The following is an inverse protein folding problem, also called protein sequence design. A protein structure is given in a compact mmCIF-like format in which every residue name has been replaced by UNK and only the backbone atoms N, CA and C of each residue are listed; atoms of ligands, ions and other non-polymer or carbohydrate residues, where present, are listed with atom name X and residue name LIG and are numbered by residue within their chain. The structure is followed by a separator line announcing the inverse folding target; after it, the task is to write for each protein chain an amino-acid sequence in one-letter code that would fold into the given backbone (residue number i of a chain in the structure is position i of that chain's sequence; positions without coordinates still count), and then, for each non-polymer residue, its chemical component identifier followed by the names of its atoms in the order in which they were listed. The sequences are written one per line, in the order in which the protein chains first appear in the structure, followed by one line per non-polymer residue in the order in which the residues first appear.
data_IF_271394215595
#
_entry.id   IF_271394215595
#
_cell.length_a   1.000
_cell.length_b   1.000
_cell.length_c   1.000
_cell.angle_alpha   90.00
_cell.angle_beta   90.00
_cell.angle_gamma   90.00
#
_symmetry.space_group_name_H-M   'P 1'
#
loop_
_entity.id
_entity.type
_entity.pdbx_description
1 polymer ?
#
# COMPACT_ATOMS: atom_id res chain seq x y z
N UNK A 1 25.36 16.26 -16.83
CA UNK A 1 24.03 17.03 -15.81
C UNK A 1 24.18 18.73 -15.70
N UNK A 2 23.44 19.05 -16.22
CA UNK A 2 23.50 20.74 -16.18
C UNK A 2 23.57 21.34 -14.48
N UNK A 3 24.10 21.91 -13.75
CA UNK A 3 23.86 22.39 -12.24
C UNK A 3 22.59 21.99 -11.86
N UNK A 4 21.43 23.15 -12.44
CA UNK A 4 20.03 23.16 -12.36
C UNK A 4 19.50 21.83 -12.04
N UNK A 5 19.87 20.78 -13.20
CA UNK A 5 19.70 19.48 -12.87
C UNK A 5 19.76 18.46 -11.93
N UNK A 6 20.74 18.76 -11.39
CA UNK A 6 21.08 18.28 -9.92
C UNK A 6 20.11 18.69 -8.61
N UNK A 7 19.77 20.27 -8.77
CA UNK A 7 18.98 20.31 -7.94
C UNK A 7 17.63 20.52 -7.86
N UNK A 8 17.06 19.93 -9.00
CA UNK A 8 15.61 20.20 -9.56
C UNK A 8 15.80 18.26 -9.43
N UNK A 9 16.65 17.09 -9.33
CA UNK A 9 16.33 15.74 -8.97
C UNK A 9 16.46 15.66 -7.30
N UNK A 10 15.27 15.12 -6.93
CA UNK A 10 14.96 14.86 -5.36
C UNK A 10 16.46 14.01 -5.41
N UNK A 11 16.56 12.71 -5.94
CA UNK A 11 17.79 12.08 -5.39
C UNK A 11 19.06 12.29 -5.40
N UNK A 12 19.47 13.72 -6.12
CA UNK A 12 20.41 13.96 -6.14
C UNK A 12 20.97 15.12 -5.42
N UNK A 13 19.69 15.88 -4.79
CA UNK A 13 19.86 17.64 -4.21
C UNK A 13 20.36 17.46 -3.04
N UNK A 14 21.24 18.03 -2.33
CA UNK A 14 21.45 18.02 -0.85
C UNK A 14 20.94 19.08 -0.42
N UNK A 15 20.48 20.41 -1.09
CA UNK A 15 20.17 21.59 -0.53
C UNK A 15 21.42 22.56 -0.04
N UNK A 16 21.43 22.77 0.99
CA UNK A 16 22.72 23.81 1.99
C UNK A 16 23.87 22.87 2.01
N UNK A 17 22.97 21.51 2.47
CA UNK A 17 24.64 20.13 2.32
C UNK A 17 25.27 19.99 1.73
N UNK A 18 25.39 20.49 0.19
CA UNK A 18 26.07 20.40 -0.21
C UNK A 18 27.10 20.88 -0.23
N UNK A 19 28.55 20.56 0.13
CA UNK A 19 30.02 20.91 0.60
C UNK A 19 30.51 21.95 -0.65
N UNK A 20 31.40 22.74 0.01
CA UNK A 20 32.05 23.90 -0.86
C UNK A 20 32.50 23.08 -2.04
N UNK A 21 33.47 22.03 -1.82
CA UNK A 21 33.99 20.90 -2.46
C UNK A 21 32.64 20.82 -3.88
N UNK A 22 32.01 20.08 -3.46
CA UNK A 22 30.91 19.41 -4.20
C UNK A 22 30.05 20.95 -5.04
N UNK A 23 30.25 21.86 -4.63
CA UNK A 23 29.16 23.25 -5.26
C UNK A 23 30.34 23.76 -6.12
N UNK A 24 31.66 23.67 -6.04
CA UNK A 24 32.69 23.57 -7.39
C UNK A 24 32.61 22.39 -8.06
N UNK A 25 32.68 21.43 -7.85
CA UNK A 25 32.73 20.36 -8.61
C UNK A 25 31.11 20.37 -10.05
N UNK A 26 30.37 20.71 -9.39
CA UNK A 26 29.02 20.35 -9.35
C UNK A 26 28.57 21.66 -10.59
N UNK A 27 29.13 22.83 -10.51
CA UNK A 27 28.67 24.05 -10.53
C UNK A 27 27.53 25.15 -10.04
N UNK A 28 27.24 24.42 -8.94
CA UNK A 28 26.06 25.20 -8.16
C UNK A 28 26.59 26.37 -7.09
N UNK A 29 27.77 26.88 -7.21
CA UNK A 29 28.42 28.39 -6.62
C UNK A 29 27.56 29.23 -7.47
N UNK A 30 27.22 30.19 -6.28
CA UNK A 30 26.16 30.79 -6.81
C UNK A 30 24.45 30.59 -6.94
N UNK A 31 24.11 29.52 -6.75
CA UNK A 31 22.82 28.83 -6.63
C UNK A 31 22.25 28.08 -5.76
N UNK A 32 22.93 27.88 -4.31
CA UNK A 32 22.78 28.14 -2.99
C UNK A 32 23.05 29.19 -2.09
N UNK A 33 22.76 29.53 -1.04
CA UNK A 33 23.56 30.32 0.20
C UNK A 33 24.13 29.92 0.24
N UNK A 34 24.96 31.07 0.62
CA UNK A 34 26.53 31.06 1.07
C UNK A 34 27.34 30.18 2.18
N UNK A 35 26.19 29.90 3.21
CA UNK A 35 26.72 28.89 4.49
C UNK A 35 26.15 27.67 3.75
N UNK A 36 27.05 26.37 4.35
CA UNK A 36 27.06 25.42 4.17
C UNK A 36 26.48 24.52 5.12
N UNK A 37 25.17 23.79 5.47
CA UNK A 37 25.09 23.14 6.60
C UNK A 37 25.06 21.95 6.79
N UNK A 38 25.29 21.13 7.74
CA UNK A 38 25.34 19.67 8.09
C UNK A 38 23.64 19.31 7.97
N UNK A 39 23.36 17.53 7.49
CA UNK A 39 22.49 17.17 7.28
C UNK A 39 21.23 17.71 8.57
N UNK A 40 22.48 17.15 9.53
CA UNK A 40 21.73 17.68 11.28
C UNK A 40 21.30 19.17 11.25
N UNK A 41 21.63 19.80 10.88
CA UNK A 41 21.44 21.54 10.70
C UNK A 41 20.15 21.78 10.09
N UNK A 42 20.07 21.33 8.78
CA UNK A 42 19.21 20.97 8.25
C UNK A 42 17.77 20.29 7.99
N UNK A 43 17.82 19.35 8.86
CA UNK A 43 16.78 18.47 9.36
C UNK A 43 16.56 19.13 10.82
N UNK A 44 17.19 19.81 11.40
CA UNK A 44 16.73 20.25 12.67
C UNK A 44 16.08 21.60 12.32
N UNK A 45 15.94 22.81 11.50
CA UNK A 45 15.69 23.48 10.62
C UNK A 45 14.22 22.95 10.32
N UNK A 46 14.45 22.32 9.50
CA UNK A 46 12.98 21.12 8.59
C UNK A 46 11.86 20.79 9.81
N UNK A 47 12.77 20.39 10.57
CA UNK A 47 11.84 19.57 11.68
C UNK A 47 10.92 20.97 12.25
N UNK A 48 12.06 21.84 13.44
CA UNK A 48 11.47 22.72 13.66
C UNK A 48 10.21 23.99 12.99
N UNK A 49 10.21 23.56 11.40
CA UNK A 49 9.07 24.19 10.49
C UNK A 49 7.94 23.38 10.48
N UNK A 50 7.82 22.22 10.20
CA UNK A 50 6.92 20.92 10.49
C UNK A 50 6.62 21.38 11.61
N UNK A 51 6.44 21.23 12.96
CA UNK A 51 6.16 21.25 13.97
C UNK A 51 5.07 22.81 14.38
N UNK A 52 5.33 23.44 13.44
CA UNK A 52 4.83 25.05 12.98
C UNK A 52 3.42 24.65 12.62
N UNK A 53 3.37 23.25 11.54
CA UNK A 53 2.06 22.71 11.27
C UNK A 53 0.64 22.73 11.98
N UNK A 54 -0.41 22.74 11.77
CA UNK A 54 -1.61 22.93 12.77
C UNK A 54 -2.17 21.66 12.38
N UNK A 55 -2.22 20.79 11.35
CA UNK A 55 -2.73 19.80 10.96
C UNK A 55 -1.52 18.27 10.58
N UNK A 56 -2.39 17.49 10.23
CA UNK A 56 -1.17 16.26 9.95
C UNK A 56 -1.63 16.34 8.59
N UNK A 57 -2.11 16.43 8.19
CA UNK A 57 -2.59 17.09 6.44
C UNK A 57 -1.21 17.93 6.01
N UNK A 58 -1.28 19.23 6.96
CA UNK A 58 -0.75 19.98 6.68
C UNK A 58 0.68 19.82 6.77
N UNK A 59 1.28 18.80 8.28
CA UNK A 59 2.52 18.63 8.18
C UNK A 59 2.76 17.58 6.84
N UNK A 60 1.92 16.83 6.45
CA UNK A 60 2.33 15.75 5.99
C UNK A 60 2.13 16.46 3.85
N UNK A 61 1.72 17.63 3.94
CA UNK A 61 1.50 18.00 2.43
C UNK A 61 3.39 19.11 3.03
N UNK A 62 3.68 19.79 3.70
CA UNK A 62 5.02 20.14 4.03
C UNK A 62 5.98 18.72 3.91
N UNK A 63 6.10 17.48 4.37
CA UNK A 63 6.74 16.97 4.23
C UNK A 63 6.79 16.12 2.72
N UNK A 64 6.01 16.25 1.95
CA UNK A 64 6.10 15.71 0.59
C UNK A 64 6.81 17.02 -0.26
N UNK A 65 6.75 18.42 0.19
CA UNK A 65 7.45 19.08 -0.63
C UNK A 65 8.85 18.64 -0.37
N UNK A 66 9.37 18.25 0.93
CA UNK A 66 10.63 18.07 0.96
C UNK A 66 10.73 16.35 0.24
N UNK A 67 10.15 15.82 0.19
CA UNK A 67 10.28 14.81 -0.49
C UNK A 67 10.68 14.85 -2.25
N UNK A 68 9.80 15.36 -2.49
CA UNK A 68 9.58 16.14 -3.76
C UNK A 68 11.42 16.56 -4.40
N UNK A 69 12.00 17.15 -3.32
CA UNK A 69 12.80 18.36 -4.05
C UNK A 69 14.04 17.71 -3.11
N UNK A 70 14.31 17.21 -1.67
CA UNK A 70 15.54 16.26 -1.14
C UNK A 70 15.55 15.06 -0.64
N UNK A 71 15.54 13.85 -1.30
CA UNK A 71 14.91 12.71 -0.56
C UNK A 71 15.67 11.95 0.16
N UNK A 72 16.83 12.64 0.10
CA UNK A 72 17.89 12.31 1.58
C UNK A 72 17.77 12.96 2.95
N UNK A 73 17.34 14.31 2.92
CA UNK A 73 16.95 15.45 4.08
C UNK A 73 15.97 14.15 4.53
N UNK A 74 15.10 14.72 3.45
CA UNK A 74 13.53 13.66 3.73
C UNK A 74 13.69 11.88 4.50
N UNK A 75 14.50 11.19 4.27
CA UNK A 75 14.40 9.89 4.75
C UNK A 75 15.40 10.15 5.96
N UNK A 76 16.26 10.80 5.86
CA UNK A 76 17.00 11.42 7.08
C UNK A 76 16.30 11.60 8.28
N UNK A 77 15.08 12.71 8.16
CA UNK A 77 14.36 13.31 9.07
C UNK A 77 13.76 11.93 9.72
N UNK A 78 13.01 10.96 8.27
CA UNK A 78 12.31 10.00 8.69
C UNK A 78 12.85 9.21 9.68
N UNK A 79 13.73 8.40 9.18
CA UNK A 79 14.53 7.23 10.18
C UNK A 79 15.17 8.28 11.65
N UNK A 80 14.64 9.33 12.07
CA UNK A 80 15.26 10.07 13.44
C UNK A 80 13.81 10.23 14.22
N UNK A 81 12.76 9.98 13.31
CA UNK A 81 11.24 10.49 13.78
C UNK A 81 10.44 9.41 13.99
N UNK A 82 10.71 7.94 13.26
CA UNK A 82 10.07 6.76 12.76
C UNK A 82 8.44 6.86 13.25
N UNK A 83 7.87 6.77 14.69
CA UNK A 83 6.99 6.89 15.22
C UNK A 83 6.12 7.98 14.93
N UNK A 84 6.81 9.19 15.26
CA UNK A 84 5.68 10.51 14.95
C UNK A 84 5.59 10.74 13.19
N UNK A 85 7.02 10.26 12.19
CA UNK A 85 6.20 10.57 10.62
C UNK A 85 5.26 9.08 9.88
N UNK A 86 5.67 8.03 10.65
CA UNK A 86 4.74 6.54 10.34
C UNK A 86 2.79 7.53 9.96
N UNK A 87 2.28 7.41 11.06
CA UNK A 87 1.40 8.57 10.61
C UNK A 87 0.36 9.63 9.86
N UNK A 88 1.83 10.35 9.85
CA UNK A 88 2.00 11.47 9.01
C UNK A 88 2.00 11.06 7.51
N UNK A 89 2.91 10.14 7.15
CA UNK A 89 3.33 9.74 6.00
C UNK A 89 2.70 9.11 5.44
N UNK A 90 1.70 7.60 6.25
CA UNK A 90 1.05 6.64 5.42
C UNK A 90 -0.63 6.86 6.63
N UNK A 91 -1.04 5.71 7.02
CA UNK A 91 -2.18 5.59 7.81
C UNK A 91 -1.99 6.12 9.34
N UNK A 92 -3.16 6.84 9.34
CA UNK A 92 -4.55 7.64 9.15
C UNK A 92 -4.13 8.55 8.62
N UNK A 93 -3.15 9.43 7.96
CA UNK A 93 -3.33 10.58 7.48
C UNK A 93 -3.50 10.21 6.12
N UNK A 94 -2.89 9.47 5.46
CA UNK A 94 -2.65 9.30 4.02
C UNK A 94 -4.27 9.43 3.87
N UNK A 95 -5.30 8.82 4.03
CA UNK A 95 -6.26 8.74 3.72
C UNK A 95 -7.43 10.41 3.26
N UNK A 96 -6.94 11.12 4.51
CA UNK A 96 -7.47 12.35 4.30
C UNK A 96 -6.96 13.16 2.54
N UNK A 97 -5.73 12.71 2.70
CA UNK A 97 -4.76 13.07 1.59
C UNK A 97 -5.52 12.08 -0.05
N UNK A 98 -5.33 11.14 0.19
CA UNK A 98 -6.22 10.50 -1.10
C UNK A 98 -7.65 11.41 -1.41
N UNK A 99 -8.46 11.26 -0.12
CA UNK A 99 -10.06 12.11 -0.66
C UNK A 99 -9.89 13.54 -1.00
N UNK A 100 -8.64 14.11 -0.75
CA UNK A 100 -8.62 15.57 -1.64
C UNK A 100 -7.44 15.91 -2.42
N UNK A 101 -6.66 14.52 -2.80
CA UNK A 101 -6.04 13.84 -4.13
C UNK A 101 -6.16 15.31 -5.21
N UNK A 102 -7.55 14.71 -5.70
CA UNK A 102 -7.37 15.72 -6.88
C UNK A 102 -7.18 17.59 -6.79
N UNK A 103 -7.41 18.05 -6.30
CA UNK A 103 -7.51 19.03 -5.15
C UNK A 103 -6.28 19.69 -4.84
N UNK A 104 -5.55 19.19 -4.49
CA UNK A 104 -4.08 18.96 -3.82
C UNK A 104 -3.59 18.56 -5.00
N UNK A 105 -3.34 17.87 -5.71
CA UNK A 105 -2.38 17.78 -6.73
C UNK A 105 -1.55 19.15 -7.68
N UNK A 106 -0.30 18.68 -7.39
CA UNK A 106 1.02 19.35 -7.75
C UNK A 106 1.75 19.19 -8.47
N UNK A 107 2.03 17.85 -8.18
CA UNK A 107 3.08 17.37 -8.70
C UNK A 107 3.00 15.50 -8.68
N UNK A 108 3.32 14.77 -9.31
CA UNK A 108 3.02 13.18 -9.93
C UNK A 108 4.03 12.51 -8.47
N UNK A 109 4.77 12.77 -8.06
CA UNK A 109 5.68 12.45 -7.11
C UNK A 109 6.68 10.98 -7.42
N UNK A 110 6.98 11.55 -8.25
CA UNK A 110 7.91 10.30 -8.95
C UNK A 110 7.07 8.81 -9.32
N UNK A 111 5.29 8.99 -9.17
CA UNK A 111 4.58 8.01 -9.31
C UNK A 111 4.25 7.76 -10.63
N UNK A 112 3.78 6.31 -11.26
CA UNK A 112 3.13 6.57 -12.38
C UNK A 112 1.64 5.94 -12.53
N UNK A 113 1.28 6.02 -13.66
CA UNK A 113 -0.36 6.33 -13.62
C UNK A 113 -0.41 5.43 -15.37
N UNK A 114 -1.14 3.86 -15.03
CA UNK A 114 -1.20 3.24 -15.99
C UNK A 114 -2.72 3.60 -16.03
N UNK A 115 -3.34 3.37 -17.41
CA UNK A 115 -4.49 3.70 -17.96
C UNK A 115 -5.30 2.29 -18.82
N UNK A 116 -6.17 1.74 -18.00
CA UNK A 116 -7.04 0.76 -18.82
C UNK A 116 -7.33 0.69 -19.52
N UNK A 117 -7.94 2.07 -20.19
CA UNK A 117 -7.84 2.15 -21.63
C UNK A 117 -7.17 2.41 -22.83
N UNK A 118 -5.63 2.36 -22.37
CA UNK A 118 -4.66 2.50 -23.00
C UNK A 118 -3.08 1.42 -22.79
N UNK A 119 -3.92 0.25 -22.89
CA UNK A 119 -2.52 -1.02 -22.89
C UNK A 119 -1.67 -0.75 -23.36
N UNK A 120 -1.28 -0.15 -24.76
CA UNK A 120 -0.24 0.46 -25.57
C UNK A 120 0.64 1.22 -25.00
N UNK A 121 0.53 1.57 -23.96
CA UNK A 121 1.10 2.86 -23.18
C UNK A 121 2.07 1.96 -22.08
N UNK A 122 1.62 1.39 -21.20
CA UNK A 122 2.06 0.14 -20.20
C UNK A 122 4.00 0.73 -20.54
N UNK A 123 4.47 -0.16 -21.16
CA UNK A 123 5.75 0.00 -21.39
C UNK A 123 6.33 1.64 -21.59
N UNK A 124 5.81 2.27 -22.31
CA UNK A 124 6.42 3.83 -22.19
C UNK A 124 5.86 4.63 -21.22
N UNK A 125 4.76 3.90 -19.99
CA UNK A 125 4.55 4.49 -18.93
C UNK A 125 5.75 4.13 -17.62
N UNK A 126 5.87 2.91 -17.72
CA UNK A 126 6.88 1.86 -16.87
C UNK A 126 7.77 2.74 -17.39
N UNK A 127 8.68 3.04 -18.74
CA UNK A 127 9.83 3.64 -18.74
C UNK A 127 9.98 5.23 -18.34
N UNK A 128 8.98 5.78 -18.49
CA UNK A 128 9.20 7.37 -17.70
C UNK A 128 8.93 7.54 -16.71
N UNK A 129 7.94 6.63 -15.66
CA UNK A 129 7.94 6.67 -14.32
C UNK A 129 9.28 5.95 -13.97
N UNK A 130 9.77 4.97 -14.41
CA UNK A 130 11.38 4.93 -13.78
C UNK A 130 12.11 5.56 -14.06
N UNK A 131 12.67 6.38 -15.15
CA UNK A 131 13.43 6.93 -15.98
C UNK A 131 15.09 5.89 -15.72
N UNK A 132 16.26 6.59 -15.20
CA UNK A 132 17.27 5.72 -15.32
C UNK A 132 17.66 4.83 -14.03
N UNK A 133 16.68 4.88 -13.42
CA UNK A 133 16.32 4.61 -12.26
C UNK A 133 16.56 2.84 -12.18
N UNK A 134 16.99 1.35 -11.16
CA UNK A 134 17.79 0.21 -11.43
C UNK A 134 16.26 -0.20 -10.54
N UNK A 135 14.85 -0.47 -11.04
CA UNK A 135 13.55 -0.52 -10.13
C UNK A 135 14.05 -1.77 -9.32
N UNK A 136 13.83 -2.09 -8.53
CA UNK A 136 13.65 -3.56 -7.98
C UNK A 136 12.16 -4.04 -7.11
N UNK A 137 11.81 -2.76 -6.47
CA UNK A 137 10.30 -3.30 -6.18
C UNK A 137 9.19 -2.08 -6.62
N UNK A 138 8.39 -2.31 -6.95
CA UNK A 138 6.91 -2.13 -7.23
C UNK A 138 5.83 -1.98 -6.22
N UNK A 139 5.41 -1.04 -6.27
CA UNK A 139 4.23 -1.18 -5.40
C UNK A 139 3.01 -0.70 -6.54
N UNK A 140 2.00 -1.13 -6.43
CA UNK A 140 1.21 -1.38 -7.63
C UNK A 140 -0.42 -1.65 -6.48
N UNK A 141 -1.34 0.00 -6.71
CA UNK A 141 -3.02 -0.48 -6.44
C UNK A 141 -3.28 -0.05 -7.67
N UNK A 142 -4.66 -0.89 -7.64
CA UNK A 142 -5.89 0.23 -8.30
C UNK A 142 -7.09 0.24 -7.84
N UNK A 143 -6.71 0.68 -6.68
CA UNK A 143 -7.46 1.33 -5.31
C UNK A 143 -9.21 1.02 -5.30
N UNK A 144 -9.40 -0.04 -5.55
CA UNK A 144 -10.96 -0.30 -5.69
C UNK A 144 -11.11 -0.77 -4.09
N UNK A 145 -10.43 -1.22 -3.11
CA UNK A 145 -10.72 -1.17 -1.64
C UNK A 145 -9.70 -0.88 -1.03
N UNK A 146 -9.34 0.44 -0.80
CA UNK A 146 -8.50 1.26 0.47
C UNK A 146 -9.25 0.88 1.95
N UNK A 147 -8.25 0.19 2.70
CA UNK A 147 -8.63 -0.10 3.71
C UNK A 147 -9.62 1.14 4.36
N UNK A 148 -10.54 0.90 5.01
CA UNK A 148 -11.34 1.97 5.81
C UNK A 148 -12.19 2.92 4.32
N UNK A 149 -11.61 3.38 3.72
CA UNK A 149 -12.25 4.32 2.97
C UNK A 149 -12.56 3.96 1.54
N UNK A 150 -12.77 2.52 0.98
CA UNK A 150 -12.91 1.93 -0.05
C UNK A 150 -12.31 2.46 -1.80
N UNK A 151 -13.41 3.01 -2.61
CA UNK A 151 -12.84 2.90 -3.75
C UNK A 151 -12.66 4.78 -4.29
N UNK A 152 -11.03 4.91 -4.47
CA UNK A 152 -10.74 6.15 -4.64
C UNK A 152 -10.31 6.29 -6.30
N UNK A 153 -10.48 5.00 -6.88
CA UNK A 153 -9.64 5.26 -8.55
C UNK A 153 -8.20 6.10 -8.40
N UNK A 154 -7.67 6.95 -9.67
CA UNK A 154 -6.61 7.28 -9.42
C UNK A 154 -6.34 8.39 -8.37
N UNK A 155 -6.98 8.68 -7.49
CA UNK A 155 -6.81 9.05 -6.10
C UNK A 155 -5.87 8.56 -5.46
N UNK A 156 -6.11 7.13 -5.20
CA UNK A 156 -5.16 6.09 -4.65
C UNK A 156 -3.90 6.10 -4.71
N UNK A 157 -3.38 6.32 -6.17
CA UNK A 157 -1.24 6.38 -6.29
C UNK A 157 -0.66 7.21 -4.81
N UNK A 158 -1.86 7.89 -3.79
CA UNK A 158 -0.60 8.29 -2.87
C UNK A 158 -0.53 6.56 -1.58
N UNK A 159 -1.40 5.70 -2.03
CA UNK A 159 -1.63 4.52 -0.90
C UNK A 159 0.57 4.09 -1.60
N UNK A 160 -0.02 3.84 -2.94
CA UNK A 160 1.63 3.24 -3.38
C UNK A 160 3.00 4.16 -2.79
N UNK A 161 2.78 5.61 -2.90
CA UNK A 161 3.78 6.46 -2.47
C UNK A 161 4.00 6.18 -0.98
N UNK A 162 3.33 6.34 -0.02
CA UNK A 162 3.14 6.02 1.21
C UNK A 162 3.47 5.01 1.47
N UNK A 163 3.32 3.86 1.13
CA UNK A 163 4.00 2.54 1.44
C UNK A 163 5.42 2.53 0.78
N UNK A 164 5.56 3.11 -0.14
CA UNK A 164 7.18 3.11 -0.17
C UNK A 164 7.80 4.05 0.57
N UNK A 165 7.34 5.21 1.19
CA UNK A 165 8.18 5.48 2.02
C UNK A 165 8.40 4.92 3.45
N UNK A 166 7.50 4.45 3.97
CA UNK A 166 7.38 3.35 4.99
C UNK A 166 8.55 2.46 4.39
N UNK A 167 8.43 1.72 3.39
CA UNK A 167 9.53 1.01 3.01
C UNK A 167 11.07 1.11 3.04
N UNK A 168 10.86 2.43 2.45
CA UNK A 168 12.42 3.50 3.22
C UNK A 168 12.66 3.55 4.07
N UNK A 169 11.93 4.11 4.67
CA UNK A 169 12.44 4.77 6.25
C UNK A 169 12.62 4.19 6.93
N UNK A 170 11.76 2.73 7.11
CA UNK A 170 11.38 1.97 8.33
C UNK A 170 12.13 0.54 7.91
N UNK A 171 12.05 0.14 6.79
CA UNK A 171 12.65 -0.94 6.40
C UNK A 171 14.13 -1.02 5.61
N UNK A 172 14.15 -0.05 5.31
CA UNK A 172 15.80 0.42 4.46
C UNK A 172 16.33 0.09 3.45
N UNK A 173 15.09 -0.15 2.17
CA UNK A 173 14.77 -0.23 1.05
C UNK A 173 15.46 0.98 0.55
N UNK A 174 15.72 1.33 -0.38
CA UNK A 174 16.89 1.96 -1.41
C UNK A 174 15.96 3.07 -2.17
N UNK A 175 15.30 4.30 -1.57
CA UNK A 175 14.58 4.75 -2.40
C UNK A 175 13.91 5.14 -4.02
N UNK A 176 15.74 4.74 -4.52
CA UNK A 176 15.99 5.26 -6.10
C UNK A 176 15.59 3.55 -6.85
N UNK A 177 15.44 2.47 -5.87
CA UNK A 177 15.28 1.37 -6.06
C UNK A 177 13.71 1.58 -6.27
N UNK A 178 12.78 1.83 -6.04
CA UNK A 178 11.36 1.79 -5.89
C UNK A 178 10.44 2.49 -6.64
N UNK A 179 9.52 2.10 -7.25
CA UNK A 179 8.64 2.65 -7.75
C UNK A 179 6.69 2.59 -7.62
N UNK A 180 6.23 3.62 -7.35
CA UNK A 180 5.00 3.38 -7.12
C UNK A 180 4.32 3.45 -7.96
N UNK A 181 3.30 2.72 -8.31
CA UNK A 181 2.12 2.85 -9.18
C UNK A 181 0.57 2.66 -9.18
N UNK A 182 -0.33 3.57 -9.89
CA UNK A 182 -1.46 3.31 -9.49
C UNK A 182 -2.04 2.90 -11.40
N UNK A 183 -2.78 1.87 -10.81
CA UNK A 183 -3.47 1.49 -12.20
C UNK A 183 -4.99 2.08 -12.43
N UNK A 184 -5.77 2.94 -13.30
CA UNK A 184 -6.42 3.59 -13.26
C UNK A 184 -7.69 2.36 -14.07
N UNK A 185 -8.54 2.24 -13.60
CA UNK A 185 -9.38 1.05 -13.58
C UNK A 185 -10.75 1.90 -13.85
N UNK A 186 -10.89 3.03 -13.45
CA UNK A 186 -11.92 3.85 -13.76
C UNK A 186 -12.75 4.17 -11.81
N UNK A 187 -13.56 4.46 -11.66
CA UNK A 187 -14.31 4.14 -9.90
C UNK A 187 -15.82 4.33 -10.54
N UNK A 188 -16.08 3.25 -9.38
CA UNK A 188 -17.30 3.26 -8.98
C UNK A 188 -18.15 4.57 -8.27
N UNK A 189 -17.36 5.17 -7.68
CA UNK A 189 -17.15 6.20 -6.39
C UNK A 189 -18.27 7.12 -7.43
N UNK A 190 -19.57 6.88 -7.02
CA UNK A 190 -20.24 8.65 -8.25
C UNK A 190 -19.62 9.45 -7.76
N UNK A 191 -19.64 10.29 -6.29
CA UNK A 191 -19.09 11.43 -6.08
C UNK A 191 -17.66 11.69 -6.68
N UNK A 192 -17.03 10.88 -7.17
CA UNK A 192 -15.88 11.10 -7.78
C UNK A 192 -15.98 11.45 -9.40
N UNK A 193 -16.86 10.31 -9.97
CA UNK A 193 -17.41 10.53 -11.42
C UNK A 193 -17.98 12.17 -11.86
N UNK A 194 -18.62 12.51 -10.64
CA UNK A 194 -19.17 14.03 -10.34
C UNK A 194 -18.39 15.20 -10.46
N UNK A 195 -17.28 14.70 -9.55
CA UNK A 195 -16.50 16.03 -9.49
C UNK A 195 -15.57 16.97 -10.87
N UNK A 196 -15.81 17.52 -10.78
CA UNK A 196 -15.50 18.44 -12.27
C UNK A 196 -13.18 18.35 -11.88
N UNK A 197 -13.16 18.45 -10.72
CA UNK A 197 -11.78 18.32 -10.58
C UNK A 197 -10.94 16.63 -9.89
N UNK A 198 -11.91 15.78 -10.45
CA UNK A 198 -11.21 14.35 -10.51
C UNK A 198 -10.09 14.20 -11.99
N UNK A 199 -9.18 13.25 -11.42
CA UNK A 199 -8.26 13.70 -11.93
C UNK A 199 -7.84 12.37 -13.32
N UNK A 200 -8.70 11.10 -12.70
CA UNK A 200 -8.78 9.77 -13.14
C UNK A 200 -9.93 9.40 -14.38
N UNK A 201 -9.86 8.20 -14.69
CA UNK A 201 -10.93 8.37 -16.13
C UNK A 201 -12.16 7.96 -15.29
N UNK A 202 -13.31 8.77 -16.31
CA UNK A 202 -14.37 9.32 -15.84
C UNK A 202 -15.65 8.41 -16.06
N UNK A 203 -15.24 6.66 -15.91
CA UNK A 203 -16.59 5.87 -16.05
C UNK A 203 -16.61 4.83 -15.18
N UNK A 204 -17.41 3.86 -14.92
CA UNK A 204 -17.50 2.92 -14.27
C UNK A 204 -16.24 1.96 -14.14
N UNK A 205 -15.62 1.03 -13.23
CA UNK A 205 -14.56 0.22 -12.95
C UNK A 205 -14.68 -0.99 -14.35
N UNK A 206 -13.91 -0.67 -14.90
CA UNK A 206 -13.62 -2.01 -16.15
C UNK A 206 -13.03 -3.45 -15.01
N UNK A 207 -13.84 -4.36 -15.83
CA UNK A 207 -14.14 -5.86 -14.86
C UNK A 207 -13.76 -6.80 -16.10
N UNK A 208 -13.56 -7.98 -15.64
CA UNK A 208 -13.68 -9.44 -16.54
C UNK A 208 -12.42 -9.09 -17.00
N UNK A 209 -12.39 -10.08 -18.23
CA UNK A 209 -11.16 -10.32 -18.99
C UNK A 209 -10.47 -8.90 -19.79
N UNK A 210 -11.26 -7.96 -19.85
CA UNK A 210 -10.66 -6.59 -20.39
C UNK A 210 -9.57 -6.01 -18.77
N UNK A 211 -10.07 -6.41 -17.44
CA UNK A 211 -9.21 -6.07 -16.47
C UNK A 211 -8.17 -7.07 -16.29
N UNK A 212 -8.57 -8.38 -16.49
CA UNK A 212 -7.06 -9.47 -15.93
C UNK A 212 -6.33 -9.76 -17.49
N UNK A 213 -6.50 -9.09 -18.86
CA UNK A 213 -5.67 -9.03 -19.90
C UNK A 213 -4.72 -7.77 -19.42
N UNK A 214 -5.09 -6.42 -19.43
CA UNK A 214 -4.49 -5.54 -18.53
C UNK A 214 -3.65 -6.01 -17.30
N UNK A 215 -4.05 -6.32 -16.58
CA UNK A 215 -2.93 -6.95 -15.58
C UNK A 215 -2.20 -7.73 -15.95
N UNK A 216 -2.04 -8.68 -17.17
CA UNK A 216 -1.20 -9.68 -17.68
C UNK A 216 -0.40 -9.12 -18.39
N UNK A 217 -0.84 -7.94 -19.45
CA UNK A 217 0.06 -7.10 -20.05
C UNK A 217 1.29 -6.05 -19.15
N UNK A 218 0.37 -5.57 -17.97
CA UNK A 218 1.26 -4.98 -17.20
C UNK A 218 2.65 -6.18 -16.20
N UNK A 219 2.08 -6.86 -15.83
CA UNK A 219 3.07 -7.99 -15.33
C UNK A 219 4.57 -8.43 -16.52
N UNK A 220 3.74 -9.19 -17.52
CA UNK A 220 4.79 -9.18 -18.44
C UNK A 220 5.92 -8.52 -18.66
N UNK A 221 5.10 -7.14 -19.04
CA UNK A 221 5.92 -5.62 -19.62
C UNK A 221 6.97 -5.25 -18.52
N UNK A 222 6.49 -5.44 -17.10
CA UNK A 222 7.57 -4.99 -15.85
C UNK A 222 8.33 -5.76 -15.26
N UNK A 223 8.21 -7.72 -15.73
CA UNK A 223 9.31 -8.37 -15.75
C UNK A 223 10.28 -8.19 -16.81
N UNK A 224 9.74 -7.71 -18.01
CA UNK A 224 10.99 -8.25 -19.31
C UNK A 224 11.87 -6.84 -18.82
N UNK A 225 11.25 -5.40 -17.91
CA UNK A 225 11.67 -3.96 -18.09
C UNK A 225 12.98 -4.27 -16.73
N UNK A 226 12.38 -4.89 -15.64
CA UNK A 226 12.76 -5.44 -14.53
C UNK A 226 13.27 -6.54 -13.83
N UNK A 227 14.08 -7.19 -14.54
CA UNK A 227 14.53 -8.31 -14.37
C UNK A 227 14.44 -8.94 -12.76
N UNK A 228 14.71 -8.00 -12.02
CA UNK A 228 14.75 -8.68 -10.67
C UNK A 228 13.44 -7.78 -9.69
N UNK A 229 12.38 -7.55 -10.60
CA UNK A 229 11.35 -6.97 -9.53
C UNK A 229 11.21 -7.71 -8.66
N UNK A 230 10.76 -6.87 -7.47
CA UNK A 230 9.20 -7.45 -6.65
C UNK A 230 8.33 -6.76 -6.72
N UNK A 231 7.39 -7.21 -6.55
CA UNK A 231 5.72 -6.77 -7.42
C UNK A 231 4.87 -6.95 -6.03
N UNK A 232 4.39 -5.37 -5.37
CA UNK A 232 3.89 -5.52 -4.18
C UNK A 232 2.29 -5.37 -4.55
N UNK A 233 1.17 -6.05 -4.40
CA UNK A 233 0.05 -5.51 -4.97
C UNK A 233 -0.74 -4.71 -3.58
N UNK A 234 -1.25 -3.64 -3.46
CA UNK A 234 -2.05 -2.97 -2.43
C UNK A 234 -3.16 -2.46 -3.00
N UNK A 235 -4.65 -2.66 -1.66
CA UNK A 235 -5.43 -2.14 -1.91
C UNK A 235 -6.36 -2.18 -3.33
N UNK A 236 -6.32 -3.48 -3.69
CA UNK A 236 -7.05 -4.14 -4.83
C UNK A 236 -8.00 -4.68 -4.38
N UNK A 237 -9.42 -4.66 -5.44
CA UNK A 237 -10.36 -4.59 -5.05
C UNK A 237 -10.47 -6.49 -4.52
N UNK A 238 -11.23 -7.26 -3.38
CA UNK A 238 -11.45 -8.35 -2.63
C UNK A 238 -11.46 -9.62 -3.51
N UNK A 239 -12.17 -9.50 -4.59
CA UNK A 239 -11.91 -10.42 -5.41
C UNK A 239 -10.93 -11.04 -6.93
N UNK A 240 -10.22 -9.84 -6.94
CA UNK A 240 -9.26 -9.05 -7.83
C UNK A 240 -7.79 -9.46 -7.13
N UNK A 241 -7.95 -8.69 -5.64
CA UNK A 241 -6.74 -9.02 -4.93
C UNK A 241 -6.20 -10.29 -4.78
N UNK A 242 -7.13 -11.63 -4.78
CA UNK A 242 -7.10 -12.74 -4.63
C UNK A 242 -6.78 -13.48 -5.71
N UNK A 243 -7.35 -13.52 -6.73
CA UNK A 243 -6.99 -13.92 -8.40
C UNK A 243 -5.79 -13.85 -8.29
N UNK A 244 -5.50 -12.48 -8.62
CA UNK A 244 -3.96 -12.00 -8.76
C UNK A 244 -3.01 -12.81 -8.34
N UNK A 245 -2.74 -12.48 -7.14
CA UNK A 245 -1.89 -13.32 -6.20
C UNK A 245 -2.43 -14.73 -6.30
N UNK A 246 -3.30 -15.26 -6.49
CA UNK A 246 -2.81 -16.75 -7.05
C UNK A 246 -2.49 -17.16 -8.37
N UNK A 247 -2.51 -16.40 -9.49
CA UNK A 247 -2.34 -16.45 -10.80
C UNK A 247 -0.85 -16.38 -10.77
N UNK A 248 -0.13 -15.36 -9.49
CA UNK A 248 1.42 -15.21 -9.59
C UNK A 248 2.05 -15.05 -8.81
N UNK A 249 1.76 -15.65 -7.38
CA UNK A 249 2.55 -16.12 -6.36
C UNK A 249 3.47 -17.17 -7.06
N UNK A 250 3.78 -18.25 -7.75
CA UNK A 250 4.31 -18.95 -7.83
C UNK A 250 5.28 -18.95 -9.31
N UNK A 251 4.68 -17.89 -10.16
CA UNK A 251 5.74 -17.43 -11.64
C UNK A 251 6.61 -16.13 -11.29
N UNK A 252 6.34 -15.28 -10.23
CA UNK A 252 7.57 -14.13 -10.49
C UNK A 252 7.54 -14.14 -8.70
N UNK A 253 8.04 -13.59 -7.91
CA UNK A 253 8.63 -12.67 -7.02
C UNK A 253 7.47 -11.79 -6.46
N UNK A 254 6.18 -12.07 -5.54
CA UNK A 254 5.19 -10.85 -5.40
C UNK A 254 4.44 -11.39 -4.23
N UNK A 255 3.76 -10.31 -3.90
CA UNK A 255 3.10 -9.83 -2.67
C UNK A 255 1.70 -9.40 -2.50
N UNK A 256 0.87 -9.67 -2.04
CA UNK A 256 0.06 -9.02 -1.44
C UNK A 256 -0.40 -8.59 0.02
N UNK A 257 -0.40 -7.34 0.43
CA UNK A 257 -0.63 -7.23 1.62
C UNK A 257 -1.18 -7.05 2.47
N UNK A 258 -2.58 -6.84 1.89
CA UNK A 258 -3.52 -6.62 2.87
C UNK A 258 -4.15 -8.42 2.53
N UNK A 259 -4.10 -9.46 1.86
CA UNK A 259 -3.90 -10.87 2.26
C UNK A 259 -2.56 -11.28 3.16
N UNK A 260 -1.48 -11.43 3.04
CA UNK A 260 -0.58 -11.90 3.32
C UNK A 260 -0.41 -11.02 4.46
N UNK A 261 0.29 -9.50 3.94
CA UNK A 261 0.91 -9.24 5.36
C UNK A 261 0.19 -8.56 6.63
N UNK A 262 -0.99 -8.93 6.61
CA UNK A 262 -2.05 -8.18 7.86
C UNK A 262 -2.24 -9.39 8.38
N UNK A 263 -2.02 -10.64 7.71
CA UNK A 263 -2.42 -12.07 8.39
C UNK A 263 -1.21 -12.29 8.96
N UNK A 264 0.18 -12.31 8.68
CA UNK A 264 1.42 -12.47 9.07
C UNK A 264 1.38 -11.50 10.40
N UNK A 265 1.43 -9.98 10.10
CA UNK A 265 1.14 -9.05 11.70
C UNK A 265 0.14 -9.37 12.98
N UNK A 266 -0.97 -9.75 12.44
CA UNK A 266 -1.70 -10.10 13.70
C UNK A 266 -1.24 -11.92 13.84
N UNK A 267 -1.06 -12.28 13.40
CA UNK A 267 -0.43 -13.88 14.04
C UNK A 267 1.21 -13.60 14.97
N UNK A 268 1.58 -12.40 14.51
CA UNK A 268 2.75 -12.02 15.36
C UNK A 268 2.45 -11.72 16.53
N UNK A 269 1.22 -10.73 16.56
CA UNK A 269 0.54 -10.10 17.76
C UNK A 269 -0.05 -11.07 18.48
N UNK A 270 -1.12 -12.57 17.98
CA UNK A 270 -1.49 -13.82 18.29
C UNK A 270 -0.09 -14.21 19.37
N UNK A 271 1.01 -14.89 18.98
CA UNK A 271 2.02 -14.87 19.69
C UNK A 271 2.28 -14.62 20.72
N UNK A 272 2.65 -12.81 20.69
CA UNK A 272 3.05 -11.95 21.96
C UNK A 272 1.78 -12.21 22.87
N UNK A 273 0.47 -12.44 22.84
CA UNK A 273 -0.72 -12.51 23.43
C UNK A 273 -0.50 -14.13 24.19
N UNK A 274 -0.06 -14.72 23.51
CA UNK A 274 0.07 -16.31 23.83
C UNK A 274 0.80 -16.45 24.66
N UNK A 275 2.80 -16.20 24.19
CA UNK A 275 3.45 -15.67 25.56
C UNK A 275 3.18 -15.15 26.97
N UNK A 276 2.26 -14.45 26.96
CA UNK A 276 1.85 -13.79 28.28
C UNK A 276 0.62 -14.81 28.68
N UNK A 277 -0.03 -15.07 28.13
CA UNK A 277 -1.17 -16.04 28.69
C UNK A 277 -0.37 -17.43 28.94
N UNK A 278 0.28 -17.72 28.25
CA UNK A 278 0.95 -18.89 28.33
C UNK A 278 -0.12 -20.23 27.93
N UNK A 279 -1.01 -19.98 27.39
CA UNK A 279 -1.65 -20.73 26.14
C UNK A 279 -0.90 -21.01 25.12
N UNK A 280 -1.76 -22.24 24.29
CA UNK A 280 -1.11 -22.50 22.56
C UNK A 280 -2.35 -22.02 21.62
N UNK A 281 -1.46 -21.79 20.96
CA UNK A 281 -2.23 -21.37 19.03
C UNK A 281 -3.66 -22.73 19.20
N UNK A 282 -3.06 -23.41 19.10
CA UNK A 282 -3.74 -24.98 18.67
C UNK A 282 -4.87 -25.14 19.98
N UNK A 283 -5.08 -23.89 21.10
CA UNK A 283 -6.35 -24.25 22.03
C UNK A 283 -7.19 -23.19 22.08
N UNK A 284 -6.68 -22.16 21.06
CA UNK A 284 -7.33 -20.86 20.92
C UNK A 284 -8.85 -21.09 19.74
N UNK A 285 -9.65 -20.06 20.27
CA UNK A 285 -11.15 -20.17 19.37
C UNK A 285 -10.87 -19.11 18.80
N UNK A 286 -10.62 -18.95 17.37
CA UNK A 286 -10.71 -17.92 16.98
C UNK A 286 -11.97 -17.44 16.09
N UNK A 287 -12.46 -16.10 16.51
CA UNK A 287 -13.48 -15.36 15.90
C UNK A 287 -13.27 -14.28 15.41
N UNK A 288 -13.25 -14.17 13.97
CA UNK A 288 -13.41 -13.03 12.83
C UNK A 288 -14.59 -12.43 12.96
N UNK A 289 -14.66 -11.33 13.10
CA UNK A 289 -15.41 -9.98 12.96
C UNK A 289 -15.32 -9.26 11.38
N UNK A 290 -15.75 -9.66 10.54
CA UNK A 290 -15.46 -8.69 8.90
C UNK A 290 -14.95 -10.29 8.57
N UNK A 291 -15.63 -10.62 7.77
CA UNK A 291 -14.66 -11.85 6.33
C UNK A 291 -14.30 -10.78 5.34
N UNK A 292 -14.05 -9.88 5.39
CA UNK A 292 -13.67 -9.13 4.15
C UNK A 292 -11.93 -9.77 3.64
N UNK A 293 -11.12 -9.69 2.70
CA UNK A 293 -9.91 -9.55 2.46
C UNK A 293 -9.20 -9.83 3.43
N UNK A 294 -9.36 -8.65 4.05
CA UNK A 294 -8.29 -8.94 5.45
C UNK A 294 -8.46 -9.86 6.39
N UNK A 295 -9.52 -9.92 6.19
CA UNK A 295 -10.30 -11.15 7.82
C UNK A 295 -9.86 -12.21 7.54
N UNK A 296 -10.34 -12.82 6.14
CA UNK A 296 -10.07 -14.29 5.47
C UNK A 296 -9.11 -14.25 5.22
N UNK A 297 -8.09 -13.31 5.15
CA UNK A 297 -6.36 -13.49 4.79
C UNK A 297 -5.83 -14.07 6.45
N UNK A 298 -6.24 -13.47 7.24
CA UNK A 298 -5.95 -13.29 8.99
C UNK A 298 -6.00 -14.74 9.33
N UNK A 299 -7.73 -15.37 8.96
CA UNK A 299 -8.28 -16.63 9.52
C UNK A 299 -7.23 -17.48 8.98
N UNK A 300 -7.20 -17.51 7.30
CA UNK A 300 -6.21 -18.42 6.58
C UNK A 300 -4.86 -18.66 6.81
N UNK A 301 -4.38 -17.55 7.45
CA UNK A 301 -2.72 -17.47 8.16
C UNK A 301 -2.47 -18.34 9.75
N UNK A 302 -3.71 -17.95 10.36
CA UNK A 302 -3.64 -18.26 11.86
C UNK A 302 -3.76 -19.93 11.38
N UNK A 303 -4.97 -20.30 10.91
CA UNK A 303 -5.50 -21.93 10.83
C UNK A 303 -4.20 -22.47 9.95
N UNK A 304 -3.53 -22.15 8.89
CA UNK A 304 -2.12 -22.72 8.61
C UNK A 304 -1.08 -22.82 9.67
N UNK A 305 -1.07 -21.84 10.91
CA UNK A 305 0.17 -22.06 11.79
C UNK A 305 -0.68 -23.18 12.38
N UNK A 306 -2.09 -23.21 12.66
CA UNK A 306 -2.34 -24.14 13.89
C UNK A 306 -1.99 -25.75 13.32
N UNK A 307 -2.30 -25.56 11.87
CA UNK A 307 -2.05 -26.82 11.58
C UNK A 307 -0.16 -27.30 11.14
N UNK A 308 0.67 -25.64 11.30
CA UNK A 308 1.85 -26.22 11.71
C UNK A 308 2.46 -26.76 12.81
N UNK A 309 1.73 -26.60 13.68
CA UNK A 309 1.49 -26.72 15.21
C UNK A 309 0.83 -28.58 15.80
N UNK A 310 0.49 -28.98 14.38
CA UNK A 310 0.07 -30.20 14.55
C UNK A 310 -1.53 -30.33 14.87
N UNK A 311 -2.73 -29.68 14.41
CA UNK A 311 -3.72 -30.23 14.32
C UNK A 311 -3.79 -30.68 13.09
N UNK A 312 -5.07 -31.48 12.48
CA UNK A 312 -4.90 -31.75 11.27
C UNK A 312 -5.72 -30.58 10.68
N UNK A 313 -6.32 -29.84 9.31
CA UNK A 313 -6.84 -29.20 8.46
C UNK A 313 -8.40 -29.32 9.19
N UNK A 314 -9.05 -30.46 9.03
CA UNK A 314 -10.33 -30.36 9.63
C UNK A 314 -10.31 -29.69 10.75
N UNK A 315 -9.75 -30.45 11.93
CA UNK A 315 -9.71 -30.02 13.54
C UNK A 315 -9.42 -28.33 13.62
N UNK A 316 -8.30 -28.03 12.90
CA UNK A 316 -8.34 -26.63 13.04
C UNK A 316 -9.40 -25.52 12.75
N UNK A 317 -10.25 -26.39 11.28
CA UNK A 317 -11.51 -25.49 11.03
C UNK A 317 -12.73 -25.23 11.85
N UNK A 318 -12.36 -26.14 12.98
CA UNK A 318 -13.57 -26.21 14.37
C UNK A 318 -13.23 -25.11 14.75
N UNK A 319 -12.24 -24.59 15.39
CA UNK A 319 -11.97 -23.33 15.78
C UNK A 319 -12.21 -21.58 15.73
N UNK A 320 -12.18 -21.77 14.43
CA UNK A 320 -12.55 -20.56 13.36
C UNK A 320 -14.34 -20.33 13.21
N UNK A 321 -14.58 -19.11 13.64
CA UNK A 321 -15.59 -19.02 13.31
C UNK A 321 -16.20 -17.66 12.47
N UNK A 322 -16.56 -17.36 11.51
CA UNK A 322 -16.01 -15.93 10.61
C UNK A 322 -17.54 -15.29 10.68
N UNK A 323 -17.68 -14.47 10.94
CA UNK A 323 -19.20 -13.19 11.19
C UNK A 323 -18.84 -12.37 10.15
N UNK A 324 -19.66 -11.79 9.42
CA UNK A 324 -19.72 -10.92 8.14
C UNK A 324 -21.42 -10.15 8.06
N UNK A 325 -21.57 -9.36 7.31
CA UNK A 325 -22.54 -8.73 6.88
C UNK A 325 -24.27 -9.59 6.94
N UNK A 326 -23.74 -10.82 6.85
CA UNK A 326 -24.88 -11.98 6.48
C UNK A 326 -25.17 -12.70 8.23
N UNK A 327 -24.19 -12.48 9.30
CA UNK A 327 -24.20 -12.71 10.59
C UNK A 327 -23.11 -13.78 10.55
N UNK A 328 -23.02 -14.89 11.36
CA UNK A 328 -21.79 -16.18 11.40
C UNK A 328 -22.26 -16.80 9.88
N UNK A 329 -21.32 -16.94 9.42
CA UNK A 329 -21.12 -17.66 7.73
C UNK A 329 -21.30 -19.11 7.88
N UNK A 330 -22.32 -19.37 6.99
CA UNK A 330 -23.38 -21.26 7.13
C UNK A 330 -23.01 -21.71 5.47
N UNK A 331 -22.72 -22.85 5.06
CA UNK A 331 -22.43 -23.41 4.40
C UNK A 331 -23.74 -23.25 3.07
N UNK A 332 -24.47 -23.21 3.67
CA UNK A 332 -25.79 -22.71 2.74
C UNK A 332 -26.39 -21.80 2.10
N UNK A 333 -25.15 -20.57 2.43
CA UNK A 333 -25.40 -19.57 2.10
C UNK A 333 -25.04 -19.23 0.41
N UNK A 334 -25.50 -18.85 -0.21
CA UNK A 334 -25.28 -18.68 -1.88
C UNK A 334 -24.43 -17.28 -2.39
N UNK A 335 -23.84 -16.48 -1.18
CA UNK A 335 -23.96 -15.12 -1.85
C UNK A 335 -22.32 -15.32 -0.61
N UNK A 336 -21.51 -16.00 -0.61
CA UNK A 336 -19.91 -16.49 0.10
C UNK A 336 -19.22 -16.40 -0.93
N UNK A 337 -18.25 -15.98 -0.82
CA UNK A 337 -16.78 -15.76 -1.36
C UNK A 337 -15.83 -16.95 -1.53
N UNK A 338 -15.06 -17.26 -2.25
CA UNK A 338 -14.48 -18.24 -2.29
C UNK A 338 -13.56 -18.46 -0.79
N UNK A 339 -12.64 -17.14 -0.42
CA UNK A 339 -12.37 -17.48 0.59
C UNK A 339 -12.92 -17.30 2.26
N UNK A 340 -14.22 -17.06 1.89
CA UNK A 340 -14.98 -17.65 3.09
C UNK A 340 -15.58 -18.79 3.40
N UNK A 341 -15.98 -19.23 2.22
CA UNK A 341 -16.42 -20.54 2.34
C UNK A 341 -15.64 -21.50 3.19
N UNK A 342 -14.31 -22.13 3.09
CA UNK A 342 -13.81 -22.82 4.15
C UNK A 342 -14.08 -22.56 5.25
N UNK A 343 -14.26 -21.42 5.85
CA UNK A 343 -14.69 -21.10 7.51
C UNK A 343 -16.45 -21.15 7.43
N UNK A 344 -17.23 -21.46 6.38
CA UNK A 344 -18.54 -21.63 6.90
C UNK A 344 -18.83 -23.01 7.49
N UNK A 345 -19.59 -22.34 8.65
CA UNK A 345 -20.22 -23.87 9.82
C UNK A 345 -21.54 -24.40 9.32
N UNK A 346 -21.62 -25.65 9.32
CA UNK A 346 -22.92 -26.38 9.20
C UNK A 346 -23.98 -26.05 9.92
N UNK A 347 -24.91 -25.35 9.26
CA UNK A 347 -25.98 -24.85 10.18
C UNK A 347 -26.92 -26.06 11.31
N UNK A 348 -26.81 -26.75 10.41
CA UNK A 348 -26.85 -28.36 12.04
C UNK A 348 -26.50 -28.46 13.05
N UNK A 349 -25.32 -27.65 13.14
CA UNK A 349 -24.77 -28.16 14.22
C UNK A 349 -24.64 -27.02 15.04
N UNK A 350 -25.56 -26.25 14.69
CA UNK A 350 -26.23 -25.05 15.77
C UNK A 350 -27.74 -25.04 16.50
N UNK A 351 -28.25 -25.10 17.54
CA UNK A 351 -29.48 -25.45 17.71
C UNK A 351 -30.09 -23.95 17.83
N UNK A 352 -29.39 -22.95 17.33
CA UNK A 352 -30.28 -21.45 17.69
C UNK A 352 -29.78 -20.74 16.40
N UNK A 353 -29.26 -21.30 15.48
CA UNK A 353 -28.30 -20.40 13.86
C UNK A 353 -29.31 -19.74 13.82
N UNK A 354 -30.60 -19.23 13.40
CA UNK A 354 -31.28 -18.47 13.18
C UNK A 354 -30.58 -16.98 13.59
N UNK A 355 -30.77 -17.18 14.96
CA UNK A 355 -30.10 -16.11 16.23
C UNK A 355 -28.65 -15.40 15.69
N UNK A 356 -27.34 -16.47 14.85
CA UNK A 356 -26.51 -16.25 14.85
C UNK A 356 -26.48 -15.43 13.27
N UNK A 357 -27.47 -15.33 12.36
CA UNK A 357 -27.85 -14.61 11.37
C UNK A 357 -27.57 -12.88 11.24
N UNK A 358 -27.83 -12.73 12.73
CA UNK A 358 -28.94 -11.16 13.09
C UNK A 358 -27.63 -10.31 13.79
N UNK A 359 -26.35 -11.04 14.04
CA UNK A 359 -25.51 -10.43 15.16
C UNK A 359 -25.10 -8.80 14.51
N UNK A 360 -25.81 -8.32 13.01
CA UNK A 360 -25.32 -6.90 13.09
C UNK A 360 -26.36 -5.71 13.22
N UNK A 361 -27.58 -6.71 13.82
CA UNK A 361 -28.48 -5.60 14.68
C UNK A 361 -28.51 -4.98 15.80
#
# INVERSE_FOLDING_TARGET
MKSREILNNPFLNKGTAFTMEERKKLGLIGLLPPYVQTIEEQAAQTYAHMEKKESMLEKRLFLMEIFNTNRTLFYYLFSQHLEEFNPIVYDPTIAETIENYSDLFVDPQYAGYLDINHPEYIEETLRNAAGNRNIRLIVVTDAEEILGIGDWGTNGVDISVGKLMVYSGAAGIDPSMVLPLVIDAGTNRKALLENPNYLGNRHERITGDKYYNFIDEFVQTAEKLFPKLYLHWEDFGRSNAANILEKYRKKIPTFNDDIQGTGIVTLGGLYGALEISGEKLTDQVYVCYGGGTAGAGIASRVLREMVNEGLSEEEAYKHFFMVDKQGLLFDDMDDLTHEQRPFAKKRSDFDNAEKLTDLLE
#
